data_IF_881134529475
#
_entry.id   IF_881134529475
#
_cell.length_a   1.000
_cell.length_b   1.000
_cell.length_c   1.000
_cell.angle_alpha   90.00
_cell.angle_beta   90.00
_cell.angle_gamma   90.00
#
_symmetry.space_group_name_H-M   'P 1'
#
loop_
_entity.id
_entity.type
_entity.pdbx_description
1 polymer ?
#
# COMPACT_ATOMS: atom_id res chain seq x y z
N UNK A 1 -4.67 5.17 37.13
CA UNK A 1 -4.66 5.87 35.97
C UNK A 1 -3.88 5.84 34.73
N UNK A 2 -4.36 6.16 33.40
CA UNK A 2 -3.64 5.89 32.55
C UNK A 2 -3.23 7.23 32.29
N UNK A 3 -1.30 7.58 31.98
CA UNK A 3 -1.20 8.70 31.97
C UNK A 3 -1.21 8.45 30.08
N UNK A 4 -0.78 9.90 29.67
CA UNK A 4 -1.20 10.62 28.17
C UNK A 4 -0.81 9.56 26.88
N UNK A 5 0.69 9.38 27.81
CA UNK A 5 1.33 8.69 26.59
C UNK A 5 0.53 6.84 26.02
N UNK A 6 0.37 6.16 27.46
CA UNK A 6 -0.43 5.18 27.28
C UNK A 6 -1.77 4.79 26.38
N UNK A 7 -2.54 6.46 26.78
CA UNK A 7 -3.68 6.67 26.30
C UNK A 7 -2.93 7.04 24.20
N UNK A 8 -2.30 7.62 24.20
CA UNK A 8 -2.13 7.89 22.75
C UNK A 8 -1.46 6.07 22.34
N UNK A 9 -1.31 6.04 23.01
CA UNK A 9 -0.26 4.12 22.28
C UNK A 9 -1.51 3.77 21.96
N UNK A 10 -2.67 3.18 22.33
CA UNK A 10 -3.96 2.94 21.97
C UNK A 10 -4.59 3.65 21.46
N UNK A 11 -4.74 4.99 21.33
CA UNK A 11 -5.54 4.96 19.98
C UNK A 11 -4.87 4.89 18.42
N UNK A 12 -3.69 4.13 18.71
CA UNK A 12 -3.07 4.54 17.27
C UNK A 12 -2.33 5.71 16.58
N UNK A 13 -2.34 5.91 15.24
CA UNK A 13 -1.67 6.34 14.64
C UNK A 13 -2.36 7.75 14.30
N UNK A 14 -1.85 9.09 14.35
CA UNK A 14 -3.11 10.20 13.74
C UNK A 14 -2.55 10.51 12.76
N UNK A 15 -2.90 10.18 11.98
CA UNK A 15 -2.36 10.79 10.20
C UNK A 15 -2.69 12.36 10.23
N UNK A 16 -3.34 12.61 10.99
CA UNK A 16 -3.20 14.33 9.96
C UNK A 16 -2.30 14.91 11.29
N UNK A 17 -1.82 14.43 12.14
CA UNK A 17 -0.46 15.08 12.94
C UNK A 17 0.40 14.30 12.51
N UNK A 18 1.04 13.89 11.24
CA UNK A 18 1.97 13.67 11.07
C UNK A 18 2.30 14.56 9.83
N UNK A 19 3.86 14.33 9.17
CA UNK A 19 4.41 15.54 8.06
C UNK A 19 4.10 14.04 6.77
N UNK A 20 3.79 14.83 5.47
CA UNK A 20 4.24 13.74 4.45
C UNK A 20 5.29 12.81 4.36
N UNK A 21 5.95 13.62 4.68
CA UNK A 21 7.86 12.67 5.00
C UNK A 21 7.60 11.91 5.66
N UNK A 22 6.69 11.52 7.10
CA UNK A 22 6.73 10.78 8.23
C UNK A 22 5.86 9.74 7.41
N UNK A 23 4.73 9.94 6.68
CA UNK A 23 3.76 9.17 6.28
C UNK A 23 4.75 8.23 5.10
N UNK A 24 4.85 8.70 3.96
CA UNK A 24 5.68 7.81 3.32
C UNK A 24 6.94 7.29 3.65
N UNK A 25 7.37 7.36 4.78
CA UNK A 25 8.77 6.59 5.21
C UNK A 25 8.05 5.38 5.78
N UNK A 26 6.63 5.84 6.02
CA UNK A 26 5.72 4.22 6.43
C UNK A 26 5.42 3.52 5.54
N UNK A 27 4.97 3.86 4.64
CA UNK A 27 3.91 3.37 3.25
C UNK A 27 4.50 3.21 1.97
N UNK A 28 6.03 3.38 1.74
CA UNK A 28 6.77 3.12 0.57
C UNK A 28 7.24 2.01 0.72
N UNK A 29 7.81 1.57 2.14
CA UNK A 29 8.16 0.04 2.02
C UNK A 29 7.47 -0.64 2.04
N UNK A 30 6.07 -0.16 2.24
CA UNK A 30 5.30 -1.06 2.36
C UNK A 30 4.67 -1.38 0.71
N UNK A 31 4.52 -0.21 0.52
CA UNK A 31 4.31 -0.21 -1.19
C UNK A 31 5.10 -0.84 -2.05
N UNK A 32 6.58 -1.09 -2.19
CA UNK A 32 7.54 -1.22 -2.74
C UNK A 32 7.53 -2.63 -2.40
N UNK A 33 7.19 -3.39 -1.09
CA UNK A 33 7.14 -4.78 -1.00
C UNK A 33 6.25 -5.71 -1.99
N UNK A 34 4.98 -4.79 -1.87
CA UNK A 34 3.63 -5.18 -2.48
C UNK A 34 3.82 -5.30 -4.07
N UNK A 35 4.56 -4.43 -4.39
CA UNK A 35 5.05 -4.46 -5.92
C UNK A 35 6.26 -5.32 -6.27
N UNK A 36 7.27 -5.68 -5.51
CA UNK A 36 8.09 -6.66 -5.96
C UNK A 36 7.47 -8.20 -5.55
N UNK A 37 6.32 -8.36 -4.86
CA UNK A 37 5.87 -9.48 -4.55
C UNK A 37 5.10 -9.86 -5.95
N UNK A 38 4.67 -8.71 -6.18
CA UNK A 38 3.81 -9.01 -7.82
C UNK A 38 4.53 -9.46 -8.86
N UNK A 39 5.71 -8.25 -9.23
CA UNK A 39 6.57 -8.55 -9.76
C UNK A 39 7.19 -10.11 -10.16
N UNK A 40 7.59 -10.39 -9.02
CA UNK A 40 8.07 -11.68 -8.47
C UNK A 40 7.51 -12.62 -9.12
N UNK A 41 5.98 -12.55 -8.86
CA UNK A 41 4.97 -13.59 -8.70
C UNK A 41 4.62 -14.51 -7.39
N UNK A 42 5.40 -13.74 -6.09
CA UNK A 42 5.20 -14.49 -5.39
C UNK A 42 3.93 -13.71 -3.97
N UNK A 43 3.25 -14.65 -3.81
CA UNK A 43 1.45 -14.39 -3.79
C UNK A 43 2.04 -13.83 -1.69
N UNK A 44 2.59 -14.30 -1.20
CA UNK A 44 2.74 -14.65 -0.08
C UNK A 44 3.58 -13.17 0.68
N UNK A 45 4.53 -12.74 -0.56
CA UNK A 45 5.10 -11.51 -0.26
C UNK A 45 3.99 -10.67 -0.90
N UNK A 46 3.46 -10.37 -1.95
CA UNK A 46 2.37 -9.33 -2.12
C UNK A 46 1.56 -8.91 -1.29
N UNK A 47 0.83 -10.01 -0.63
CA UNK A 47 -0.17 -10.03 0.32
C UNK A 47 0.57 -9.77 1.73
N UNK A 48 1.33 -9.90 2.20
CA UNK A 48 2.34 -9.54 3.22
C UNK A 48 1.94 -8.61 4.19
N UNK A 49 1.93 -7.17 3.84
CA UNK A 49 1.33 -6.19 4.49
C UNK A 49 -0.23 -5.51 4.39
N UNK A 50 -1.21 -6.76 3.79
CA UNK A 50 -2.67 -6.58 3.41
C UNK A 50 -3.56 -6.73 4.62
N UNK A 51 -4.54 -5.66 5.11
CA UNK A 51 -5.35 -6.10 5.96
C UNK A 51 -5.90 -7.60 5.83
N UNK A 52 -6.95 -8.07 6.18
CA UNK A 52 -7.12 -9.72 6.49
C UNK A 52 -8.45 -9.29 4.97
N UNK A 53 -9.40 -8.05 5.03
CA UNK A 53 -9.93 -7.66 4.34
C UNK A 53 -9.32 -8.15 2.78
N UNK A 54 -7.93 -7.18 2.19
CA UNK A 54 -7.41 -7.24 1.11
C UNK A 54 -6.80 -8.45 1.01
N UNK A 55 -6.45 -9.37 1.88
CA UNK A 55 -5.76 -10.89 1.75
C UNK A 55 -7.09 -11.73 1.01
N UNK A 56 -8.19 -11.64 1.50
CA UNK A 56 -9.57 -12.27 1.29
C UNK A 56 -9.56 -11.70 -0.27
N UNK A 57 -9.27 -10.94 -0.81
CA UNK A 57 -9.72 -10.38 -2.22
C UNK A 57 -8.62 -10.68 -3.53
N UNK A 58 -7.53 -10.75 -3.19
CA UNK A 58 -6.26 -10.81 -3.47
C UNK A 58 -5.39 -12.56 -3.36
N UNK A 59 -6.33 -13.21 -3.44
CA UNK A 59 -6.12 -14.50 -3.67
C UNK A 59 -4.29 -15.20 -4.34
N UNK A 60 -4.16 -16.29 -4.43
CA UNK A 60 -3.24 -17.05 -5.35
C UNK A 60 -3.67 -17.30 -6.95
N UNK A 61 -4.93 -17.20 -6.70
CA UNK A 61 -5.56 -17.47 -8.08
C UNK A 61 -5.43 -15.84 -9.04
N UNK A 62 -6.14 -15.10 -8.37
CA UNK A 62 -6.58 -13.84 -8.28
C UNK A 62 -4.94 -13.23 -9.45
N UNK A 63 -3.88 -13.27 -8.28
CA UNK A 63 -3.02 -12.57 -8.78
C UNK A 63 -2.34 -13.33 -10.01
N UNK A 64 -2.68 -14.60 -10.15
CA UNK A 64 -1.82 -15.48 -11.30
C UNK A 64 -2.99 -14.86 -12.52
N UNK A 65 -4.21 -14.36 -11.93
CA UNK A 65 -4.63 -13.84 -12.87
C UNK A 65 -4.46 -12.53 -13.91
N UNK A 66 -3.88 -12.18 -12.89
CA UNK A 66 -3.52 -10.48 -13.07
C UNK A 66 -2.13 -10.43 -13.88
N UNK A 67 -1.56 -11.44 -13.46
CA UNK A 67 0.30 -11.71 -14.24
C UNK A 67 0.01 -12.29 -15.39
N UNK A 68 -1.29 -12.61 -15.90
CA UNK A 68 -1.16 -13.77 -16.81
C UNK A 68 -1.17 -12.60 -18.41
N UNK A 69 -1.46 -11.41 -18.42
CA UNK A 69 -1.36 -10.88 -19.33
C UNK A 69 0.01 -11.00 -20.26
N UNK A 70 0.47 -10.64 -22.16
CA UNK A 70 1.09 -10.69 -22.77
C UNK A 70 0.97 -9.58 -23.55
N UNK A 71 2.32 -8.96 -23.21
CA UNK A 71 3.56 -9.30 -22.57
C UNK A 71 3.64 -8.80 -21.27
N UNK A 72 3.89 -10.12 -20.43
CA UNK A 72 4.37 -9.62 -19.30
C UNK A 72 4.82 -8.27 -18.71
N UNK A 73 4.06 -7.75 -17.74
CA UNK A 73 4.32 -6.11 -17.80
C UNK A 73 4.80 -6.35 -16.18
N UNK A 74 5.52 -5.77 -15.28
CA UNK A 74 6.04 -5.51 -14.30
C UNK A 74 6.43 -3.86 -13.85
N UNK A 75 6.09 -3.60 -13.01
CA UNK A 75 5.79 -2.37 -11.92
C UNK A 75 7.56 -1.78 -11.53
N UNK A 76 7.93 -0.46 -12.48
CA UNK A 76 9.06 0.08 -12.41
C UNK A 76 8.92 1.03 -11.26
N UNK A 77 9.20 2.23 -12.12
CA UNK A 77 9.15 3.58 -10.95
C UNK A 77 8.01 4.17 -10.29
N UNK A 78 7.84 4.85 -9.35
CA UNK A 78 6.68 5.31 -8.89
C UNK A 78 7.36 6.74 -8.29
N UNK A 79 6.55 7.53 -8.44
CA UNK A 79 6.62 9.30 -7.59
C UNK A 79 5.12 9.62 -7.10
N UNK A 80 5.68 9.93 -5.75
CA UNK A 80 5.05 10.56 -5.23
C UNK A 80 4.07 11.87 -5.89
N UNK A 81 2.20 11.66 -5.51
CA UNK A 81 1.67 12.94 -6.37
C UNK A 81 0.85 14.01 -5.03
N UNK A 82 -0.01 12.59 -4.11
CA UNK A 82 -0.30 13.43 -3.08
C UNK A 82 -1.08 12.35 -2.24
N UNK A 83 -1.39 13.36 -0.91
CA UNK A 83 -1.70 12.32 -0.04
C UNK A 83 -2.73 12.93 0.57
N UNK A 84 -3.62 12.09 1.27
CA UNK A 84 -5.27 12.27 1.42
C UNK A 84 -5.44 11.96 3.24
N UNK A 85 -5.08 12.45 4.13
CA UNK A 85 -5.83 12.32 5.18
C UNK A 85 -6.90 12.31 5.75
N UNK A 86 -7.19 10.97 6.60
CA UNK A 86 -8.30 10.69 7.17
C UNK A 86 -7.75 10.36 8.87
N UNK A 87 -9.22 10.22 9.29
CA UNK A 87 -9.01 10.26 10.83
C UNK A 87 -8.79 8.39 11.24
N UNK A 88 -8.53 7.56 10.57
CA UNK A 88 -7.69 6.44 10.72
C UNK A 88 -6.94 5.30 9.81
N UNK A 89 -6.92 6.55 8.43
CA UNK A 89 -6.59 5.98 7.87
C UNK A 89 -5.83 7.30 6.48
N UNK A 90 -5.01 6.68 5.78
CA UNK A 90 -4.46 7.70 4.88
C UNK A 90 -4.45 7.42 3.55
N UNK A 91 -4.86 7.44 2.77
CA UNK A 91 -5.03 7.48 1.19
C UNK A 91 -3.12 8.41 0.59
N UNK A 92 -2.89 7.28 -0.51
CA UNK A 92 -1.61 7.83 -1.31
C UNK A 92 -1.82 7.90 -2.77
N UNK A 93 -1.21 8.76 -3.54
CA UNK A 93 -1.41 8.76 -5.00
C UNK A 93 -0.10 9.04 -5.47
N UNK A 94 0.24 7.65 -6.10
CA UNK A 94 1.50 7.84 -7.05
C UNK A 94 1.24 7.59 -8.76
N UNK A 95 2.35 8.23 -9.13
CA UNK A 95 2.30 8.06 -10.42
C UNK A 95 3.25 6.77 -10.91
N UNK A 96 2.55 5.48 -11.28
CA UNK A 96 3.39 4.44 -11.32
C UNK A 96 3.56 4.07 -12.84
N UNK A 97 5.34 3.97 -13.19
CA UNK A 97 5.95 3.23 -14.72
C UNK A 97 5.28 2.15 -14.48
N UNK A 98 5.49 1.75 -15.81
CA UNK A 98 5.74 0.11 -16.51
C UNK A 98 6.48 -0.58 -17.65
N UNK A 99 6.87 -1.65 -17.37
CA UNK A 99 7.91 -2.32 -18.19
C UNK A 99 7.45 -2.16 -19.57
N UNK A 100 6.10 -2.10 -19.77
CA UNK A 100 5.62 -3.10 -21.42
C UNK A 100 5.46 -1.39 -22.02
N UNK A 101 5.00 -0.66 -21.73
CA UNK A 101 5.14 0.91 -22.27
C UNK A 101 5.35 2.24 -21.66
N UNK A 102 5.22 3.10 -22.21
CA UNK A 102 5.67 4.33 -21.23
C UNK A 102 4.45 5.37 -20.83
N UNK A 103 3.40 4.22 -20.73
CA UNK A 103 1.80 4.89 -20.71
C UNK A 103 2.14 5.18 -18.62
N UNK A 104 1.78 6.15 -18.23
CA UNK A 104 1.66 7.03 -16.99
C UNK A 104 0.87 6.26 -16.12
N UNK A 105 0.63 5.81 -15.09
CA UNK A 105 -0.44 4.81 -14.25
C UNK A 105 -0.70 5.72 -13.15
N UNK A 106 -1.86 5.34 -12.67
CA UNK A 106 -2.64 6.21 -11.38
C UNK A 106 -2.50 4.36 -10.48
N UNK A 107 -1.63 5.16 -9.49
CA UNK A 107 -1.24 3.48 -8.10
C UNK A 107 -1.57 4.32 -7.12
N UNK A 108 -3.41 3.74 -6.98
CA UNK A 108 -4.05 4.74 -5.03
C UNK A 108 -4.35 3.77 -4.16
N UNK A 109 -3.13 3.79 -3.47
CA UNK A 109 -3.87 2.86 -2.18
C UNK A 109 -4.06 3.73 -1.07
N UNK A 110 -4.87 2.74 -0.06
CA UNK A 110 -5.35 3.48 1.65
C UNK A 110 -4.80 2.44 2.30
N UNK A 111 -3.89 3.15 3.33
CA UNK A 111 -3.27 2.29 4.49
C UNK A 111 -3.55 2.41 5.88
N UNK A 112 -4.13 1.69 6.41
CA UNK A 112 -4.83 1.67 7.94
C UNK A 112 -4.02 1.17 9.10
N UNK A 113 -4.08 1.25 10.03
CA UNK A 113 -3.46 1.43 11.00
C UNK A 113 -4.29 0.18 11.98
N UNK A 114 -3.87 -1.09 12.20
CA UNK A 114 -4.52 -2.14 12.81
C UNK A 114 -3.45 -2.91 13.46
N UNK A 115 -4.29 -2.21 14.72
CA UNK A 115 -3.02 -3.21 16.28
C UNK A 115 -1.37 -2.21 16.13
N UNK A 116 -1.25 -1.46 15.80
CA UNK A 116 -0.62 -0.63 16.29
C UNK A 116 0.52 -1.16 14.35
N UNK A 117 0.33 -1.87 13.86
CA UNK A 117 0.87 -2.10 12.43
C UNK A 117 0.19 -1.20 11.34
N UNK A 118 0.54 -0.83 10.54
CA UNK A 118 0.01 0.08 9.08
C UNK A 118 -0.10 -0.67 8.15
N UNK A 119 -1.10 -1.16 7.23
CA UNK A 119 -1.44 -1.91 6.25
C UNK A 119 -2.35 -1.97 5.29
N UNK A 120 -1.89 -2.70 4.29
CA UNK A 120 -2.78 -1.78 3.10
C UNK A 120 -4.25 -2.47 2.81
N UNK A 121 -5.20 -1.31 2.91
CA UNK A 121 -6.47 -1.83 3.24
C UNK A 121 -7.35 -1.65 1.17
N UNK A 122 -6.63 -0.80 0.45
CA UNK A 122 -6.70 -0.88 -0.48
C UNK A 122 -5.70 -0.58 -1.75
N UNK A 123 -5.78 -1.48 -3.02
CA UNK A 123 -4.69 -0.81 -4.01
C UNK A 123 -5.12 -0.62 -5.63
N UNK A 124 -5.09 -0.59 -6.07
CA UNK A 124 -5.70 -0.19 -7.30
C UNK A 124 -4.52 0.37 -8.38
N UNK A 125 -3.83 -0.18 -9.59
CA UNK A 125 -3.50 0.52 -10.35
C UNK A 125 -4.17 0.33 -11.74
N UNK A 126 -4.47 1.52 -12.24
CA UNK A 126 -5.00 1.60 -13.68
C UNK A 126 -4.08 2.80 -14.29
#
# INVERSE_FOLDING_TARGET
KRNRADYMMKKGLDFFSLSTEKILSIVEPLMENCLEGSNEGDHEKHVRDFTDRMKNIVTPEELQKQLSGKPRTYFTDRQFINVFRRRDSVGIVWKQSISSCSDELINQAIFKEVEGKVLIDHCMIC
#
